data_IF_250397450588
#
_entry.id   IF_250397450588
#
_cell.length_a   1.000
_cell.length_b   1.000
_cell.length_c   1.000
_cell.angle_alpha   90.00
_cell.angle_beta   90.00
_cell.angle_gamma   90.00
#
_symmetry.space_group_name_H-M   'P 1'
#
loop_
_entity.id
_entity.type
_entity.pdbx_description
1 polymer ?
#
# COMPACT_ATOMS: atom_id res chain seq x y z
N UNK A 1 31.25 29.60 -44.55
CA UNK A 1 31.62 30.15 -43.42
C UNK A 1 30.52 29.19 -42.47
N UNK A 2 31.09 28.60 -42.14
CA UNK A 2 30.58 27.24 -41.06
C UNK A 2 30.70 27.94 -39.72
N UNK A 3 29.48 27.77 -38.91
CA UNK A 3 29.04 28.73 -37.88
C UNK A 3 29.77 28.44 -36.35
N UNK A 4 30.69 29.41 -36.00
CA UNK A 4 31.06 29.03 -34.74
C UNK A 4 30.49 28.55 -33.43
N UNK A 5 29.79 28.79 -33.70
CA UNK A 5 28.30 28.03 -32.51
C UNK A 5 27.93 26.43 -32.73
N UNK A 6 28.40 26.24 -33.92
CA UNK A 6 28.24 24.58 -33.89
C UNK A 6 29.64 23.76 -33.57
N UNK A 7 30.56 24.08 -34.05
CA UNK A 7 31.87 23.61 -33.28
C UNK A 7 31.84 24.08 -31.53
N UNK A 8 31.24 24.99 -31.18
CA UNK A 8 31.35 25.15 -29.43
C UNK A 8 30.32 23.74 -29.13
N UNK A 9 29.60 23.96 -29.92
CA UNK A 9 28.55 22.50 -29.08
C UNK A 9 29.19 21.37 -29.23
N UNK A 10 29.82 20.92 -30.14
CA UNK A 10 30.75 19.60 -30.39
C UNK A 10 31.43 19.49 -29.54
N UNK A 11 32.35 20.66 -28.95
CA UNK A 11 33.44 20.86 -28.07
C UNK A 11 32.91 20.42 -26.99
N UNK A 12 31.78 21.04 -26.66
CA UNK A 12 30.82 20.99 -25.38
C UNK A 12 30.21 19.31 -25.15
N UNK A 13 29.88 18.42 -26.26
CA UNK A 13 29.72 16.89 -26.47
C UNK A 13 30.83 16.46 -25.88
N UNK A 14 31.83 16.29 -26.69
CA UNK A 14 32.87 15.90 -26.29
C UNK A 14 33.80 15.75 -25.39
N UNK A 15 33.50 16.65 -24.66
CA UNK A 15 34.10 16.99 -23.41
C UNK A 15 33.04 16.81 -21.76
N UNK A 16 32.13 16.95 -22.12
CA UNK A 16 31.05 16.42 -21.51
C UNK A 16 29.48 15.11 -21.46
N UNK A 17 30.15 14.82 -23.05
CA UNK A 17 29.08 13.65 -23.31
C UNK A 17 29.13 12.38 -22.17
N UNK A 18 30.60 12.38 -22.20
CA UNK A 18 30.63 11.07 -21.36
C UNK A 18 30.22 10.96 -19.96
N UNK A 19 30.10 12.31 -18.84
CA UNK A 19 29.84 12.22 -18.16
C UNK A 19 28.03 12.75 -17.79
N UNK A 20 27.48 12.66 -19.10
CA UNK A 20 25.76 12.91 -19.18
C UNK A 20 25.77 11.24 -19.17
N UNK A 21 26.25 10.87 -20.17
CA UNK A 21 26.35 9.10 -20.42
C UNK A 21 26.41 8.20 -19.03
N UNK A 22 27.27 8.67 -18.22
CA UNK A 22 27.54 8.39 -16.88
C UNK A 22 26.28 8.40 -15.94
N UNK A 23 25.76 9.50 -16.16
CA UNK A 23 24.64 9.81 -15.10
C UNK A 23 23.00 9.18 -15.49
N UNK A 24 23.17 9.29 -17.33
CA UNK A 24 22.04 7.87 -17.40
C UNK A 24 22.06 6.89 -17.11
N UNK A 25 23.49 6.19 -17.15
CA UNK A 25 23.63 4.82 -16.61
C UNK A 25 23.25 4.88 -15.29
N UNK A 26 23.86 5.37 -14.54
CA UNK A 26 23.87 5.67 -13.06
C UNK A 26 22.22 5.44 -12.42
N UNK A 27 21.17 6.60 -13.32
CA UNK A 27 20.24 6.84 -13.36
C UNK A 27 19.31 5.11 -13.20
N UNK A 28 19.64 4.86 -14.85
CA UNK A 28 19.50 3.63 -15.26
C UNK A 28 18.88 2.53 -14.37
N UNK A 29 20.35 1.85 -13.74
CA UNK A 29 21.14 1.16 -13.07
C UNK A 29 20.23 1.40 -11.39
N UNK A 30 20.57 2.83 -11.17
CA UNK A 30 18.87 2.64 -9.77
C UNK A 30 17.36 2.65 -10.06
N UNK A 31 17.22 2.98 -11.63
CA UNK A 31 16.07 2.40 -11.96
C UNK A 31 15.33 1.07 -11.62
N UNK A 32 16.62 0.22 -12.54
CA UNK A 32 16.43 -1.51 -12.47
C UNK A 32 16.70 -2.17 -10.97
N UNK A 33 17.58 -1.31 -10.32
CA UNK A 33 17.61 -1.77 -8.58
C UNK A 33 16.19 -1.37 -8.10
N UNK A 34 15.49 -1.00 -8.34
CA UNK A 34 14.14 -0.56 -7.59
C UNK A 34 14.35 0.90 -6.62
N UNK A 35 15.81 1.19 -6.27
CA UNK A 35 15.93 2.46 -5.31
C UNK A 35 14.60 3.21 -5.78
N UNK A 36 14.12 3.31 -6.49
CA UNK A 36 13.01 4.35 -6.66
C UNK A 36 11.33 3.56 -6.39
N UNK A 37 11.27 2.47 -5.93
CA UNK A 37 10.35 1.98 -5.61
C UNK A 37 10.07 2.63 -4.23
N UNK A 38 9.82 3.08 -3.74
CA UNK A 38 9.85 3.55 -2.33
C UNK A 38 8.62 2.66 -1.34
N UNK A 39 8.06 2.04 -1.85
CA UNK A 39 7.49 0.83 -1.31
C UNK A 39 7.94 -0.34 -0.82
N UNK A 40 9.13 -0.68 -1.75
CA UNK A 40 9.69 -1.75 -1.07
C UNK A 40 10.86 -1.70 0.09
N UNK A 41 10.87 -0.26 0.59
CA UNK A 41 11.78 0.42 2.18
C UNK A 41 10.49 0.57 3.01
N UNK A 42 9.81 0.90 2.95
CA UNK A 42 8.63 1.48 3.78
C UNK A 42 7.95 0.03 4.00
N UNK A 43 8.23 -0.81 5.66
CA UNK A 43 7.57 -1.76 5.50
C UNK A 43 5.99 -1.68 5.68
N UNK A 44 5.09 -3.08 5.63
CA UNK A 44 3.82 -2.74 5.60
C UNK A 44 3.24 -2.07 6.74
N UNK A 45 2.52 -1.43 6.08
CA UNK A 45 1.88 0.03 7.40
C UNK A 45 0.21 0.40 7.11
N UNK A 46 -0.41 0.24 8.13
CA UNK A 46 -1.72 0.61 7.86
C UNK A 46 -1.93 2.40 9.01
N UNK A 47 -2.95 2.93 7.59
CA UNK A 47 -2.65 4.13 8.60
C UNK A 47 -3.88 4.99 7.59
N UNK A 48 -4.29 6.05 8.61
CA UNK A 48 -5.78 6.32 8.87
C UNK A 48 -6.72 5.62 10.15
N UNK A 49 -6.18 5.27 10.29
CA UNK A 49 -7.51 3.99 11.44
C UNK A 49 -7.43 4.20 12.69
N UNK A 50 -8.57 5.23 13.69
CA UNK A 50 -8.78 5.66 14.78
C UNK A 50 -8.86 4.55 15.91
N UNK A 51 -9.90 4.03 15.48
CA UNK A 51 -10.91 3.27 16.72
C UNK A 51 -10.96 1.43 16.68
N UNK A 52 -10.06 1.48 15.23
CA UNK A 52 -9.93 0.10 14.93
C UNK A 52 -8.23 -0.22 14.26
N UNK A 53 -7.37 -0.42 14.76
CA UNK A 53 -6.13 -1.09 14.19
C UNK A 53 -5.98 -1.81 13.38
N UNK A 54 -5.08 -1.86 12.69
CA UNK A 54 -5.00 -2.90 11.84
C UNK A 54 -3.46 -3.62 11.84
N UNK A 55 -2.97 -4.43 13.25
CA UNK A 55 -1.92 -4.64 13.64
C UNK A 55 -0.86 -5.55 12.79
N UNK A 56 -1.77 -6.42 11.76
CA UNK A 56 -1.18 -7.64 10.86
C UNK A 56 -2.15 -7.43 9.48
N UNK A 57 -1.45 -7.51 8.65
CA UNK A 57 -1.76 -7.47 7.40
C UNK A 57 -1.21 -8.22 6.30
N UNK A 58 -1.28 -8.79 5.31
CA UNK A 58 -0.82 -9.71 4.14
C UNK A 58 -1.39 -9.84 2.71
N UNK A 59 -0.83 -9.37 1.61
CA UNK A 59 -1.66 -9.70 0.86
C UNK A 59 -0.92 -10.78 -0.11
N UNK A 60 -1.32 -12.16 -0.55
CA UNK A 60 -0.50 -12.97 -1.06
C UNK A 60 -0.36 -13.26 -2.13
N UNK A 61 0.68 -13.73 -3.34
CA UNK A 61 0.88 -14.02 -4.57
C UNK A 61 -0.41 -13.85 -5.63
N UNK A 62 -1.47 -14.07 -4.56
CA UNK A 62 -3.17 -14.61 -5.44
C UNK A 62 -3.77 -13.76 -5.19
N UNK A 63 -3.32 -12.20 -4.67
CA UNK A 63 -4.18 -10.96 -4.27
C UNK A 63 -4.62 -11.16 -3.23
N UNK A 64 -4.89 -12.38 -2.72
CA UNK A 64 -5.78 -12.61 -1.76
C UNK A 64 -5.20 -11.51 -0.05
N UNK A 65 -6.01 -10.72 0.24
CA UNK A 65 -6.11 -9.62 1.57
C UNK A 65 -6.67 -10.66 2.69
N UNK A 66 -5.12 -10.34 3.46
CA UNK A 66 -5.87 -11.27 5.22
C UNK A 66 -4.83 -10.28 6.09
N UNK A 67 -6.12 -9.71 7.02
CA UNK A 67 -5.52 -9.12 7.81
C UNK A 67 -6.14 -9.55 9.34
N UNK A 68 -5.70 -9.22 10.65
CA UNK A 68 -5.90 -9.05 12.00
C UNK A 68 -6.78 -7.47 12.15
N UNK A 69 -7.22 -7.28 13.29
CA UNK A 69 -7.93 -6.14 13.23
C UNK A 69 -8.15 -5.65 14.79
N UNK A 70 -7.87 -5.28 15.58
CA UNK A 70 -7.70 -4.32 17.04
C UNK A 70 -8.67 -3.65 17.19
N UNK A 71 -9.65 -4.00 18.17
CA UNK A 71 -10.32 -2.86 18.41
C UNK A 71 -10.42 -1.68 19.85
N UNK A 72 -9.53 -0.53 19.13
CA UNK A 72 -9.18 0.39 20.55
C UNK A 72 -10.50 1.57 20.62
N UNK A 73 -11.45 1.38 20.07
CA UNK A 73 -12.41 1.47 20.68
C UNK A 73 -13.14 1.45 22.22
N UNK A 74 -13.43 2.67 23.01
CA UNK A 74 -13.79 2.39 24.12
C UNK A 74 -14.97 1.17 24.82
N UNK A 75 -15.71 0.43 24.10
CA UNK A 75 -16.42 -0.67 23.95
C UNK A 75 -16.48 -1.83 22.86
N UNK A 76 -17.05 -2.79 23.40
CA UNK A 76 -16.91 -4.10 22.54
C UNK A 76 -17.73 -3.42 21.18
N UNK A 77 -17.24 -4.12 19.98
CA UNK A 77 -17.62 -4.00 19.05
C UNK A 77 -18.15 -5.15 18.08
N UNK A 78 -18.80 -5.51 17.15
CA UNK A 78 -19.25 -6.62 15.88
C UNK A 78 -18.50 -5.54 15.08
N UNK A 79 -17.68 -6.59 13.89
CA UNK A 79 -17.49 -6.00 12.67
C UNK A 79 -18.12 -6.51 11.48
N UNK A 80 -19.29 -5.82 11.08
CA UNK A 80 -20.56 -6.01 10.21
C UNK A 80 -19.51 -6.01 8.35
N UNK A 81 -18.93 -5.89 8.32
CA UNK A 81 -18.31 -5.43 6.75
C UNK A 81 -17.14 -5.22 7.13
N UNK A 82 -16.13 -5.73 6.12
CA UNK A 82 -14.82 -5.54 5.84
C UNK A 82 -14.34 -5.37 4.38
N UNK A 83 -14.09 -3.98 3.65
CA UNK A 83 -14.28 -3.80 1.76
C UNK A 83 -13.45 -3.61 1.84
N UNK A 84 -11.95 -3.84 0.87
CA UNK A 84 -10.55 -3.70 0.11
C UNK A 84 -10.83 -3.01 -1.22
N UNK A 85 -10.06 -2.29 -1.64
CA UNK A 85 -10.34 -1.48 -2.97
C UNK A 85 -8.75 -1.23 -3.22
N UNK A 86 -8.53 -1.69 -4.55
CA UNK A 86 -7.66 -1.52 -5.25
C UNK A 86 -7.40 -1.24 -6.99
N UNK A 87 -6.88 -0.02 -6.85
CA UNK A 87 -7.31 0.72 -8.33
C UNK A 87 -8.67 0.71 -8.70
N UNK A 88 -9.35 -0.32 -9.70
CA UNK A 88 -10.39 -0.58 -9.57
C UNK A 88 -11.44 -2.40 -9.36
N UNK A 89 -10.40 -2.72 -8.73
CA UNK A 89 -10.94 -4.21 -8.13
C UNK A 89 -11.13 -3.79 -6.34
N UNK A 90 -12.42 -4.61 -6.34
CA UNK A 90 -12.47 -4.39 -4.62
C UNK A 90 -13.22 -5.76 -4.26
N UNK A 91 -12.42 -5.93 -2.71
CA UNK A 91 -13.07 -7.16 -2.62
C UNK A 91 -13.75 -7.02 -1.05
N UNK A 92 -14.76 -7.93 -0.27
CA UNK A 92 -15.11 -7.67 0.82
C UNK A 92 -15.91 -8.92 1.57
N UNK A 93 -15.65 -9.07 2.63
CA UNK A 93 -16.55 -9.65 3.46
C UNK A 93 -17.09 -9.43 4.70
N UNK A 94 -17.95 -10.11 5.51
CA UNK A 94 -18.92 -9.68 6.42
C UNK A 94 -18.74 -10.68 7.37
N UNK A 95 -17.47 -10.76 8.25
CA UNK A 95 -17.35 -11.49 9.11
C UNK A 95 -17.84 -12.12 10.17
N UNK A 96 -18.87 -11.11 10.53
CA UNK A 96 -19.73 -10.99 11.87
C UNK A 96 -18.82 -10.79 13.19
N UNK A 97 -17.60 -10.88 13.17
CA UNK A 97 -16.62 -10.91 14.95
C UNK A 97 -17.16 -10.06 15.99
N UNK A 98 -17.30 -10.44 16.51
CA UNK A 98 -17.38 -9.86 18.37
C UNK A 98 -15.47 -9.66 18.65
N UNK A 99 -15.61 -8.23 18.56
CA UNK A 99 -13.87 -7.35 19.44
C UNK A 99 -14.51 -7.09 20.88
N UNK A 100 -13.51 -7.52 21.81
CA UNK A 100 -13.93 -6.52 23.21
C UNK A 100 -12.72 -5.41 22.94
N UNK A 101 -12.81 -5.14 23.89
CA UNK A 101 -12.12 -3.75 24.46
C UNK A 101 -10.86 -3.70 24.43
N UNK A 102 -9.54 -3.69 23.36
CA UNK A 102 -8.05 -3.51 23.28
C UNK A 102 -7.83 -5.58 22.84
N UNK A 103 -8.54 -5.51 23.11
CA UNK A 103 -8.80 -7.25 22.36
C UNK A 103 -8.44 -6.88 20.86
N UNK A 104 -7.64 -8.48 20.30
CA UNK A 104 -7.41 -8.67 18.56
C UNK A 104 -8.39 -9.68 17.72
N UNK A 105 -8.80 -9.32 16.65
CA UNK A 105 -9.37 -10.58 16.20
C UNK A 105 -8.69 -11.86 15.60
N UNK A 106 -9.43 -13.07 15.58
CA UNK A 106 -8.91 -13.93 14.44
C UNK A 106 -8.37 -13.43 12.97
N UNK A 107 -7.89 -14.15 12.29
CA UNK A 107 -7.53 -13.70 10.77
C UNK A 107 -8.65 -13.96 10.27
N UNK A 108 -8.82 -12.74 9.84
CA UNK A 108 -9.66 -12.10 8.58
C UNK A 108 -9.24 -12.04 7.16
N UNK A 109 -9.83 -13.25 6.09
CA UNK A 109 -9.73 -13.16 4.74
C UNK A 109 -10.45 -12.28 4.07
N UNK A 110 -10.33 -11.31 3.34
CA UNK A 110 -11.14 -10.42 2.84
C UNK A 110 -11.74 -10.44 1.49
N UNK A 111 -10.63 -10.98 1.30
CA UNK A 111 -11.27 -11.73 -0.64
C UNK A 111 -9.65 -11.84 -1.28
N UNK A 112 -9.85 -12.01 -2.65
CA UNK A 112 -8.65 -11.65 -3.90
C UNK A 112 -9.28 -10.21 -4.49
N UNK A 113 -7.95 -9.40 -4.24
CA UNK A 113 -7.45 -8.58 -5.09
C UNK A 113 -6.78 -8.57 -6.49
N UNK A 114 -7.70 -8.68 -7.48
CA UNK A 114 -6.84 -8.88 -9.44
C UNK A 114 -6.01 -7.86 -9.79
N UNK A 115 -4.73 -8.17 -10.24
CA UNK A 115 -3.97 -7.41 -10.77
C UNK A 115 -2.40 -7.40 -9.89
N UNK A 116 -2.41 -7.56 -8.86
CA UNK A 116 -0.91 -7.62 -8.09
C UNK A 116 -0.15 -9.12 -8.61
N UNK A 117 1.11 -9.25 -8.27
CA UNK A 117 2.06 -9.98 -8.68
C UNK A 117 3.43 -9.74 -7.33
N UNK A 118 3.94 -10.99 -7.23
CA UNK A 118 5.07 -11.30 -6.10
C UNK A 118 5.86 -9.68 -5.66
N UNK A 119 5.92 -9.03 -5.08
CA UNK A 119 7.10 -7.99 -4.86
C UNK A 119 6.49 -6.66 -4.90
N UNK A 120 5.33 -6.72 -6.06
CA UNK A 120 4.34 -5.21 -6.19
C UNK A 120 4.16 -4.33 -5.22
N UNK A 121 4.44 -3.16 -4.94
CA UNK A 121 4.04 -2.31 -3.32
C UNK A 121 2.41 -1.85 -4.33
N UNK A 122 1.74 -1.93 -3.19
CA UNK A 122 0.62 -1.60 -2.83
C UNK A 122 -0.26 -0.72 -1.65
N UNK A 123 -0.90 -0.09 -2.54
CA UNK A 123 -2.01 1.27 -1.83
C UNK A 123 -3.18 0.42 -1.79
N UNK A 124 -3.90 -0.02 -0.87
CA UNK A 124 -4.87 -0.78 -0.61
C UNK A 124 -5.97 0.21 0.21
N UNK A 125 -7.08 0.80 -0.58
CA UNK A 125 -8.09 1.35 0.43
C UNK A 125 -8.93 0.32 1.17
N UNK A 126 -8.73 0.24 2.54
CA UNK A 126 -9.86 -0.59 3.68
C UNK A 126 -11.14 0.25 4.43
N UNK A 127 -12.02 -0.36 3.92
CA UNK A 127 -13.11 0.43 4.66
C UNK A 127 -13.78 -0.74 5.50
N UNK A 128 -14.20 -0.48 6.93
CA UNK A 128 -14.69 -1.19 7.98
C UNK A 128 -15.94 -0.71 8.35
N UNK A 129 -16.71 -1.65 8.31
CA UNK A 129 -18.10 -1.38 9.11
C UNK A 129 -18.53 -2.13 10.28
N UNK A 130 -18.92 -1.27 11.37
CA UNK A 130 -18.66 -2.26 12.55
C UNK A 130 -19.93 -1.79 13.56
N UNK A 131 -20.32 -2.18 14.24
CA UNK A 131 -21.40 -1.71 15.17
C UNK A 131 -21.01 -1.64 16.55
N UNK A 132 -21.22 -0.89 17.37
CA UNK A 132 -21.09 -0.47 19.47
C UNK A 132 -22.27 -1.26 19.38
N UNK A 133 -21.57 -2.31 20.41
CA UNK A 133 -22.59 -3.61 21.03
C UNK A 133 -23.14 -2.72 22.18
N UNK A 134 -22.61 -1.77 22.46
CA UNK A 134 -23.19 -1.17 24.17
C UNK A 134 -24.11 0.13 23.59
N UNK A 135 -24.06 0.80 22.29
CA UNK A 135 -25.28 1.71 21.55
C UNK A 135 -26.14 1.30 20.88
N UNK A 136 -25.44 0.16 20.06
CA UNK A 136 -26.38 -0.18 18.92
C UNK A 136 -26.30 0.53 17.74
N UNK A 137 -24.85 1.62 17.67
CA UNK A 137 -24.90 2.37 16.77
C UNK A 137 -23.74 1.85 15.60
N UNK A 138 -24.47 2.19 14.22
CA UNK A 138 -22.89 1.75 13.42
C UNK A 138 -21.95 2.90 12.91
N UNK A 139 -20.91 2.30 13.12
CA UNK A 139 -19.61 3.28 12.26
C UNK A 139 -19.23 2.60 11.32
N UNK A 140 -18.66 3.53 10.04
CA UNK A 140 -17.45 3.34 9.12
C UNK A 140 -16.46 4.00 9.45
N UNK A 141 -15.27 3.41 9.53
CA UNK A 141 -13.49 3.81 9.40
C UNK A 141 -13.13 3.28 8.10
N UNK A 142 -12.34 4.15 7.57
CA UNK A 142 -11.72 3.95 6.55
C UNK A 142 -10.00 4.37 6.35
N UNK A 143 -9.12 3.44 6.04
CA UNK A 143 -7.76 3.78 5.96
C UNK A 143 -7.03 3.43 4.44
N UNK A 144 -6.04 3.05 4.81
CA UNK A 144 -4.74 2.77 3.60
C UNK A 144 -4.01 1.72 4.53
N UNK A 145 -3.76 0.58 3.90
CA UNK A 145 -2.88 -0.48 3.83
C UNK A 145 -1.77 -0.24 2.74
N UNK A 146 -0.57 0.13 3.11
CA UNK A 146 0.42 0.10 2.07
C UNK A 146 1.57 -0.85 2.82
N UNK A 147 2.02 -1.57 1.48
CA UNK A 147 3.16 -2.76 1.66
C UNK A 147 3.23 -3.30 0.35
N UNK A 148 4.44 -4.75 0.31
CA UNK A 148 4.33 -5.66 -0.84
C UNK A 148 4.12 -6.87 -0.53
N UNK A 149 3.40 -6.95 -2.11
CA UNK A 149 3.04 -8.68 -2.22
C UNK A 149 3.95 -9.44 -1.81
N UNK A 150 3.38 -10.62 -0.86
CA UNK A 150 4.45 -11.41 -0.47
C UNK A 150 4.16 -13.05 -1.08
#
# INVERSE_FOLDING_TARGET
MYSRKGQAALDFLMTYGWAILLVVLVAAALFVLGVFNVGSFVGSKAVGFTEIAVPAFRVATDGTLTLKLQNQAGSPITIDNVNATYGTTSAGTAPAVNIGVGATSDTITVGTLAGMNSGDSYAITLKIQYTDRSTGFAYTESGTLNGVVE
#
